data_IF_772747866553
#
_entry.id   IF_772747866553
#
_cell.length_a   1.000
_cell.length_b   1.000
_cell.length_c   1.000
_cell.angle_alpha   90.00
_cell.angle_beta   90.00
_cell.angle_gamma   90.00
#
_symmetry.space_group_name_H-M   'P 1'
#
loop_
_entity.id
_entity.type
_entity.pdbx_description
1 polymer ?
#
# COMPACT_ATOMS: atom_id res chain seq x y z
N UNK A 1 0.01 15.33 27.78
CA UNK A 1 -1.27 16.03 27.13
C UNK A 1 -0.21 16.31 25.89
N UNK A 2 -0.36 15.66 24.34
CA UNK A 2 0.12 15.78 23.00
C UNK A 2 -0.07 14.93 22.05
N UNK A 3 -1.36 14.77 22.39
CA UNK A 3 -1.94 14.50 20.42
C UNK A 3 -2.64 14.89 20.17
N UNK A 4 -2.03 16.21 19.53
CA UNK A 4 -2.76 17.38 19.13
C UNK A 4 -3.29 17.24 17.69
N UNK A 5 -4.92 17.62 17.54
CA UNK A 5 -5.18 17.22 16.49
C UNK A 5 -5.49 16.06 15.52
N UNK A 6 -6.24 15.24 15.33
CA UNK A 6 -6.23 14.34 14.52
C UNK A 6 -6.95 15.10 12.66
N UNK A 7 -5.67 15.28 12.25
CA UNK A 7 -6.07 15.35 11.15
C UNK A 7 -6.70 13.96 10.12
N UNK A 8 -8.00 14.53 10.27
CA UNK A 8 -8.85 14.27 9.53
C UNK A 8 -8.39 13.51 7.69
N UNK A 9 -7.19 12.91 7.28
CA UNK A 9 -6.18 12.46 6.63
C UNK A 9 -7.30 11.59 5.63
N UNK A 10 -8.54 11.44 5.48
CA UNK A 10 -9.32 10.26 4.92
C UNK A 10 -9.30 9.04 5.09
N UNK A 11 -8.47 8.84 5.58
CA UNK A 11 -7.62 7.91 6.35
C UNK A 11 -8.85 6.14 6.67
N UNK A 12 -9.94 6.94 6.99
CA UNK A 12 -11.02 6.05 7.62
C UNK A 12 -12.31 5.13 6.39
N UNK A 13 -11.71 4.72 4.98
CA UNK A 13 -12.58 4.17 4.29
C UNK A 13 -12.73 2.94 4.05
N UNK A 14 -12.00 2.14 4.91
CA UNK A 14 -12.41 0.87 5.33
C UNK A 14 -13.73 0.27 6.02
N UNK A 15 -14.46 1.09 6.16
CA UNK A 15 -15.62 1.30 6.76
C UNK A 15 -16.89 0.24 5.79
N UNK A 16 -16.39 -0.67 5.05
CA UNK A 16 -17.38 -1.31 4.36
C UNK A 16 -17.09 -3.54 4.83
N UNK A 17 -16.41 -3.55 5.85
CA UNK A 17 -16.99 -4.77 6.85
C UNK A 17 -18.14 -4.80 7.47
N UNK A 18 -19.49 -5.48 6.81
CA UNK A 18 -20.53 -5.70 7.71
C UNK A 18 -20.39 -6.49 7.97
N UNK A 19 -21.21 -6.54 9.68
CA UNK A 19 -20.73 -7.63 10.93
C UNK A 19 -20.90 -9.26 10.47
N UNK A 20 -22.02 -9.22 9.25
CA UNK A 20 -22.29 -10.97 9.02
C UNK A 20 -21.95 -10.81 7.59
N UNK A 21 -21.81 -12.27 7.07
CA UNK A 21 -20.90 -12.90 5.59
C UNK A 21 -22.10 -12.84 4.52
N UNK A 22 -23.81 -12.53 4.55
CA UNK A 22 -24.10 -12.45 3.73
C UNK A 22 -24.34 -11.04 3.20
N UNK A 23 -24.26 -9.78 4.06
CA UNK A 23 -24.21 -8.51 3.89
C UNK A 23 -22.83 -8.40 2.85
N UNK A 24 -21.87 -9.13 3.32
CA UNK A 24 -20.68 -8.54 2.58
C UNK A 24 -20.53 -9.64 1.18
N UNK A 25 -21.52 -10.46 0.64
CA UNK A 25 -21.47 -11.47 0.02
C UNK A 25 -22.03 -10.90 -1.34
N UNK A 26 -23.43 -10.21 -0.78
CA UNK A 26 -24.24 -9.16 -1.43
C UNK A 26 -23.90 -7.66 -1.44
N UNK A 27 -22.33 -7.10 -1.08
CA UNK A 27 -22.29 -5.79 -1.15
C UNK A 27 -21.63 -5.10 -2.73
N UNK A 28 -22.15 -4.25 -2.73
CA UNK A 28 -22.34 -3.77 -4.21
C UNK A 28 -21.26 -2.93 -4.15
N UNK A 29 -20.46 -1.93 -2.89
CA UNK A 29 -19.97 -1.22 -3.24
C UNK A 29 -18.09 -2.40 -2.70
N UNK A 30 -17.01 -1.89 -3.13
CA UNK A 30 -15.85 -2.69 -3.21
C UNK A 30 -15.95 -4.40 -3.27
N UNK A 31 -16.89 -4.85 -3.56
CA UNK A 31 -16.66 -6.55 -4.06
C UNK A 31 -16.90 -6.73 -5.60
N UNK A 32 -16.06 -8.19 -6.30
CA UNK A 32 -16.08 -8.12 -7.43
C UNK A 32 -17.25 -8.04 -8.50
N UNK A 33 -18.88 -8.16 -7.34
CA UNK A 33 -20.39 -8.27 -8.21
C UNK A 33 -20.29 -7.49 -9.04
N UNK A 34 -19.94 -5.96 -9.23
CA UNK A 34 -20.85 -5.08 -9.95
C UNK A 34 -19.77 -5.35 -11.21
N UNK A 35 -18.57 -5.87 -11.63
CA UNK A 35 -17.65 -6.10 -12.55
C UNK A 35 -18.09 -7.73 -13.05
N UNK A 36 -18.51 -8.45 -12.85
CA UNK A 36 -18.70 -9.89 -13.16
C UNK A 36 -20.01 -9.73 -13.66
N UNK A 37 -21.42 -9.18 -12.98
CA UNK A 37 -22.58 -8.74 -12.99
C UNK A 37 -22.86 -8.56 -14.65
N UNK A 38 -22.28 -7.79 -15.21
CA UNK A 38 -22.80 -7.86 -17.12
C UNK A 38 -22.25 -8.84 -17.73
N UNK A 39 -21.37 -9.21 -17.35
CA UNK A 39 -21.13 -10.83 -18.24
C UNK A 39 -22.02 -11.71 -17.94
N UNK A 40 -21.98 -11.90 -16.76
CA UNK A 40 -23.07 -13.04 -16.54
C UNK A 40 -24.69 -12.84 -17.02
N UNK A 41 -24.50 -11.75 -16.87
CA UNK A 41 -26.34 -11.56 -17.69
C UNK A 41 -26.06 -11.29 -19.60
N UNK A 42 -25.22 -11.06 -19.66
CA UNK A 42 -24.64 -11.44 -20.99
C UNK A 42 -24.92 -12.71 -21.54
N UNK A 43 -24.14 -13.34 -20.47
CA UNK A 43 -24.02 -14.73 -20.80
C UNK A 43 -25.03 -15.71 -20.48
N UNK A 44 -26.36 -15.35 -20.09
CA UNK A 44 -27.35 -15.60 -19.70
C UNK A 44 -28.17 -15.48 -20.50
N UNK A 45 -28.76 -14.57 -21.48
CA UNK A 45 -29.04 -14.06 -22.71
C UNK A 45 -28.47 -14.72 -23.48
N UNK A 46 -27.46 -15.05 -23.68
CA UNK A 46 -27.06 -15.63 -24.81
C UNK A 46 -27.35 -17.35 -24.54
N UNK A 47 -27.61 -17.77 -23.71
CA UNK A 47 -27.55 -19.24 -23.42
C UNK A 47 -29.57 -19.38 -23.72
N UNK A 48 -30.40 -18.12 -23.17
CA UNK A 48 -31.36 -18.14 -23.38
C UNK A 48 -32.03 -18.27 -24.73
N UNK A 49 -31.36 -17.13 -25.71
CA UNK A 49 -31.55 -17.07 -27.07
C UNK A 49 -31.22 -18.39 -27.72
N UNK A 50 -30.42 -19.40 -27.83
CA UNK A 50 -29.41 -20.54 -28.37
C UNK A 50 -30.92 -21.44 -27.69
N UNK A 51 -31.28 -21.58 -26.56
CA UNK A 51 -31.91 -22.66 -26.27
C UNK A 51 -33.25 -22.40 -26.76
N UNK A 52 -33.76 -21.02 -26.85
CA UNK A 52 -34.95 -20.54 -27.85
C UNK A 52 -35.35 -20.83 -29.43
N UNK A 53 -33.99 -21.10 -29.90
CA UNK A 53 -33.60 -21.21 -31.41
C UNK A 53 -33.58 -22.84 -31.67
N UNK A 54 -32.97 -23.70 -30.41
CA UNK A 54 -33.07 -25.19 -30.47
C UNK A 54 -34.28 -25.56 -30.76
N UNK A 55 -35.07 -25.21 -29.23
CA UNK A 55 -36.40 -25.33 -29.33
C UNK A 55 -37.19 -25.24 -30.77
N UNK A 56 -37.31 -24.10 -31.22
CA UNK A 56 -37.76 -23.81 -32.38
C UNK A 56 -37.37 -24.34 -33.84
N UNK A 57 -36.17 -24.54 -34.15
CA UNK A 57 -35.53 -24.96 -35.56
C UNK A 57 -35.46 -26.24 -35.83
N UNK A 58 -34.23 -26.66 -34.87
CA UNK A 58 -34.17 -28.51 -34.91
C UNK A 58 -33.34 -29.32 -33.81
N UNK A 59 -33.45 -30.21 -33.49
CA UNK A 59 -32.43 -30.73 -32.42
C UNK A 59 -30.83 -30.91 -32.77
N UNK A 60 -29.95 -29.98 -32.36
CA UNK A 60 -28.24 -30.32 -32.59
C UNK A 60 -27.77 -31.00 -31.49
N UNK A 61 -27.03 -31.74 -32.09
CA UNK A 61 -26.20 -32.86 -31.12
C UNK A 61 -25.02 -32.05 -30.75
N UNK A 62 -24.55 -31.41 -29.80
CA UNK A 62 -23.03 -31.13 -30.02
C UNK A 62 -22.35 -32.09 -28.57
N UNK A 63 -21.18 -32.23 -29.53
CA UNK A 63 -20.11 -32.84 -28.74
C UNK A 63 -19.68 -32.16 -27.30
N UNK A 64 -19.63 -32.85 -26.41
CA UNK A 64 -19.67 -32.39 -24.64
C UNK A 64 -17.99 -32.47 -24.28
N UNK A 65 -17.41 -33.29 -25.17
CA UNK A 65 -16.27 -33.59 -25.08
C UNK A 65 -15.15 -32.87 -24.68
N UNK A 66 -14.96 -31.48 -26.10
CA UNK A 66 -14.21 -30.59 -26.42
C UNK A 66 -14.25 -29.85 -25.19
N UNK A 67 -15.33 -29.50 -24.25
CA UNK A 67 -15.71 -28.63 -22.91
C UNK A 67 -15.58 -28.89 -21.78
N UNK A 68 -15.03 -30.33 -21.72
CA UNK A 68 -15.15 -30.95 -20.51
C UNK A 68 -13.84 -30.70 -20.25
N UNK A 69 -12.79 -31.05 -21.10
CA UNK A 69 -11.47 -30.72 -21.31
C UNK A 69 -10.92 -29.44 -20.97
N UNK A 70 -11.24 -28.58 -21.81
CA UNK A 70 -11.28 -27.09 -21.89
C UNK A 70 -11.93 -26.44 -20.16
N UNK A 71 -12.50 -27.14 -20.09
CA UNK A 71 -13.04 -26.84 -18.42
C UNK A 71 -12.18 -27.13 -17.56
N UNK A 72 -11.26 -28.13 -17.43
CA UNK A 72 -10.17 -28.61 -16.43
C UNK A 72 -9.02 -28.07 -17.09
N UNK A 73 -8.61 -27.61 -18.08
CA UNK A 73 -7.39 -26.67 -18.39
C UNK A 73 -7.50 -25.01 -18.13
N UNK A 74 -9.04 -24.89 -17.92
CA UNK A 74 -9.49 -23.35 -17.23
C UNK A 74 -9.62 -23.35 -16.01
N UNK A 75 -9.77 -24.07 -15.44
CA UNK A 75 -9.32 -24.50 -13.84
C UNK A 75 -8.15 -24.33 -13.17
N UNK A 76 -7.34 -24.83 -13.76
CA UNK A 76 -5.71 -25.62 -13.41
C UNK A 76 -5.02 -23.84 -14.09
N UNK A 77 -5.52 -23.10 -14.96
CA UNK A 77 -5.16 -22.01 -14.89
C UNK A 77 -5.73 -20.65 -13.91
N UNK A 78 -6.51 -20.90 -13.95
CA UNK A 78 -7.20 -20.46 -12.46
C UNK A 78 -6.87 -20.10 -11.46
N UNK A 79 -6.19 -21.86 -11.09
CA UNK A 79 -5.70 -21.77 -9.39
C UNK A 79 -4.35 -21.28 -9.78
N UNK A 80 -3.69 -21.32 -10.49
CA UNK A 80 -2.41 -20.97 -10.22
C UNK A 80 -2.26 -19.14 -10.57
N UNK A 81 -3.20 -18.57 -11.33
CA UNK A 81 -3.23 -17.45 -11.64
C UNK A 81 -3.85 -16.58 -10.35
N UNK A 82 -4.43 -17.27 -9.43
CA UNK A 82 -5.00 -17.09 -8.14
C UNK A 82 -3.92 -17.05 -7.05
N UNK A 83 -3.12 -18.01 -7.21
CA UNK A 83 -1.86 -18.51 -6.17
C UNK A 83 -1.06 -17.18 -6.46
N UNK A 84 -0.38 -17.04 -7.58
CA UNK A 84 0.76 -15.95 -7.98
C UNK A 84 -0.14 -14.61 -7.22
N UNK A 85 -1.38 -14.08 -7.30
CA UNK A 85 -1.64 -12.85 -7.30
C UNK A 85 -1.90 -12.87 -5.59
N UNK A 86 -2.56 -14.03 -5.53
CA UNK A 86 -2.34 -14.10 -3.46
C UNK A 86 -0.94 -13.66 -2.98
N UNK A 87 0.05 -13.93 -3.85
CA UNK A 87 1.32 -14.39 -3.50
C UNK A 87 1.96 -12.64 -3.11
N UNK A 88 1.90 -12.08 -4.05
CA UNK A 88 1.89 -10.93 -4.74
C UNK A 88 1.09 -10.03 -3.68
N UNK A 89 -0.06 -10.30 -3.75
CA UNK A 89 -0.78 -8.95 -2.25
C UNK A 89 -0.18 -9.40 -1.11
N UNK A 90 0.16 -10.80 -0.51
CA UNK A 90 0.91 -10.83 0.70
C UNK A 90 2.44 -10.24 0.71
N UNK A 91 3.11 -10.46 -0.21
CA UNK A 91 4.17 -9.73 -0.52
C UNK A 91 4.01 -8.56 0.16
N UNK A 92 3.50 -7.87 -0.72
CA UNK A 92 3.15 -6.08 -0.69
C UNK A 92 2.89 -5.46 0.82
N UNK A 93 1.60 -6.67 1.57
CA UNK A 93 1.38 -5.95 2.97
C UNK A 93 2.42 -6.45 3.42
N UNK A 94 3.54 -7.47 3.28
CA UNK A 94 4.74 -7.71 4.51
C UNK A 94 5.49 -6.37 4.23
N UNK A 95 5.72 -5.88 3.02
CA UNK A 95 6.77 -4.89 2.87
C UNK A 95 6.04 -3.61 3.41
N UNK A 96 4.80 -3.13 3.13
CA UNK A 96 4.43 -1.78 3.91
C UNK A 96 4.09 -2.38 5.18
N UNK A 97 3.88 -3.69 6.39
CA UNK A 97 4.62 -3.85 7.34
C UNK A 97 5.83 -3.58 7.71
N UNK A 98 6.27 -3.74 7.08
CA UNK A 98 7.93 -3.34 7.34
C UNK A 98 8.01 -2.15 7.24
N UNK A 99 7.73 -1.49 6.28
CA UNK A 99 8.03 0.09 6.16
C UNK A 99 7.10 0.96 7.40
N UNK A 100 6.04 0.15 7.99
CA UNK A 100 5.64 0.97 9.31
C UNK A 100 6.14 0.69 10.63
N UNK A 101 7.01 -0.60 10.99
CA UNK A 101 7.50 -0.82 11.55
C UNK A 101 8.94 -0.24 12.14
N UNK A 102 9.64 0.04 10.96
CA UNK A 102 10.84 0.27 10.85
C UNK A 102 11.08 1.86 10.91
N UNK A 103 9.85 2.34 10.67
CA UNK A 103 9.36 4.10 10.64
C UNK A 103 9.51 4.21 12.18
N UNK A 104 8.53 3.55 12.86
CA UNK A 104 8.37 3.43 14.28
C UNK A 104 9.60 2.85 15.23
N UNK A 105 10.40 2.61 14.66
CA UNK A 105 11.44 2.07 15.55
C UNK A 105 12.60 3.66 15.14
N UNK A 106 12.80 4.17 13.83
CA UNK A 106 13.56 5.00 13.72
C UNK A 106 12.54 6.10 14.69
N UNK A 107 11.58 6.39 14.90
CA UNK A 107 10.91 7.59 15.55
C UNK A 107 11.06 7.10 17.46
N UNK A 108 11.03 6.04 17.34
CA UNK A 108 11.40 5.78 18.93
C UNK A 108 13.18 5.85 19.31
N UNK A 109 13.92 5.69 18.25
CA UNK A 109 15.54 5.76 18.43
C UNK A 109 15.64 7.11 18.81
N UNK A 110 14.94 7.95 17.61
CA UNK A 110 15.24 9.59 17.26
C UNK A 110 14.60 9.95 18.76
N UNK A 111 13.63 9.63 19.15
CA UNK A 111 13.16 10.49 20.99
C UNK A 111 13.67 9.83 21.65
N UNK A 112 14.02 8.63 22.08
CA UNK A 112 14.50 7.49 23.21
C UNK A 112 15.94 8.24 23.20
N UNK A 113 16.90 8.02 22.73
CA UNK A 113 18.57 8.21 22.33
C UNK A 113 19.06 9.13 21.75
N UNK A 114 18.18 10.54 22.09
CA UNK A 114 18.69 11.85 22.02
C UNK A 114 18.54 12.56 23.04
N UNK A 115 19.39 13.80 23.53
CA UNK A 115 19.42 14.84 24.87
C UNK A 115 17.71 15.37 25.00
N UNK A 116 17.11 15.44 25.65
CA UNK A 116 15.49 16.52 25.95
C UNK A 116 15.72 17.81 25.59
N UNK A 117 17.16 18.35 25.55
CA UNK A 117 17.20 19.52 25.29
C UNK A 117 17.05 19.76 23.57
N UNK A 118 17.34 18.72 23.23
CA UNK A 118 16.91 18.24 21.18
C UNK A 118 15.53 18.39 20.93
N UNK A 119 14.73 19.17 21.54
CA UNK A 119 13.27 18.84 21.12
C UNK A 119 13.07 19.46 20.46
N UNK A 120 13.45 20.51 19.43
CA UNK A 120 13.58 20.89 18.15
C UNK A 120 13.61 20.05 16.91
N UNK A 121 15.13 19.39 17.33
CA UNK A 121 15.50 18.23 16.17
C UNK A 121 14.86 17.28 16.41
N UNK A 122 14.52 16.68 17.66
CA UNK A 122 13.07 15.42 17.55
C UNK A 122 11.89 15.57 16.61
N UNK A 123 11.56 16.57 17.12
CA UNK A 123 10.20 16.98 16.20
C UNK A 123 10.35 16.74 14.40
N UNK A 124 11.47 17.53 14.38
CA UNK A 124 11.61 17.53 12.99
C UNK A 124 11.99 16.20 12.23
N UNK A 125 12.99 15.55 13.00
CA UNK A 125 13.08 14.64 12.46
C UNK A 125 12.34 13.38 12.90
N UNK A 126 11.29 13.55 13.75
CA UNK A 126 9.91 12.94 13.75
C UNK A 126 8.76 12.86 12.55
N UNK A 127 8.80 14.26 12.16
CA UNK A 127 8.10 14.75 11.07
C UNK A 127 8.88 14.40 9.56
N UNK A 128 9.94 14.03 9.17
CA UNK A 128 10.63 13.36 8.65
C UNK A 128 10.39 11.76 8.45
N UNK A 129 10.50 11.42 9.47
CA UNK A 129 10.12 9.81 9.77
C UNK A 129 8.67 9.50 9.51
N UNK A 130 7.85 10.27 9.55
CA UNK A 130 6.34 10.46 9.49
C UNK A 130 5.99 10.56 8.12
N UNK A 131 6.34 11.73 7.43
CA UNK A 131 6.89 11.79 5.76
C UNK A 131 6.59 11.08 4.97
N UNK A 132 8.20 10.08 5.23
CA UNK A 132 8.70 8.94 4.14
C UNK A 132 7.66 7.82 3.79
N UNK A 133 6.53 7.52 4.67
CA UNK A 133 5.89 6.03 4.31
C UNK A 133 5.23 7.31 3.29
N UNK A 134 4.33 8.58 3.65
CA UNK A 134 3.27 8.50 2.96
C UNK A 134 3.85 9.13 1.66
N UNK A 135 4.96 9.84 1.35
CA UNK A 135 5.78 9.91 0.23
C UNK A 135 5.92 9.07 -0.77
N UNK A 136 6.19 7.72 0.20
CA UNK A 136 6.27 6.14 -0.54
C UNK A 136 5.06 6.13 -1.04
N UNK A 137 3.79 6.03 -0.35
CA UNK A 137 2.41 5.78 -0.47
C UNK A 137 2.23 6.35 -2.22
N UNK A 138 2.64 7.95 -2.60
CA UNK A 138 2.23 8.69 -3.35
C UNK A 138 3.26 8.73 -4.30
N UNK A 139 4.28 8.18 -4.22
CA UNK A 139 5.09 7.72 -5.79
C UNK A 139 4.94 6.06 -6.28
N UNK A 140 4.14 5.29 -5.37
CA UNK A 140 3.47 3.82 -5.87
C UNK A 140 2.41 4.33 -6.21
N UNK A 141 1.79 4.89 -6.53
CA UNK A 141 0.77 5.45 -6.95
C UNK A 141 0.74 6.48 -8.21
N UNK A 142 1.74 6.81 -8.49
CA UNK A 142 2.25 8.03 -9.13
C UNK A 142 1.28 9.31 -9.16
N UNK A 143 1.11 9.95 -7.95
CA UNK A 143 0.47 10.41 -7.34
C UNK A 143 1.84 11.75 -6.57
N UNK A 144 1.46 12.83 -7.09
CA UNK A 144 2.34 14.17 -7.23
C UNK A 144 1.70 15.46 -6.29
N UNK A 145 0.52 15.01 -5.41
CA UNK A 145 -0.26 16.06 -4.43
C UNK A 145 0.75 15.37 -2.75
N UNK A 146 1.62 16.62 -2.90
CA UNK A 146 1.96 16.73 -1.63
C UNK A 146 1.14 17.19 -0.20
N UNK A 147 0.36 17.54 -0.37
CA UNK A 147 -0.52 18.72 0.43
C UNK A 147 -0.73 17.79 1.87
N UNK A 148 -0.80 16.80 1.57
CA UNK A 148 -0.93 15.74 2.47
C UNK A 148 0.02 16.17 3.98
N UNK A 149 1.26 16.05 3.39
CA UNK A 149 2.79 16.25 3.98
C UNK A 149 2.74 17.30 4.52
N UNK A 150 2.37 18.39 3.65
CA UNK A 150 2.92 20.21 3.64
C UNK A 150 2.51 20.41 5.29
N UNK A 151 2.00 20.08 6.09
CA UNK A 151 1.36 20.28 7.21
C UNK A 151 2.76 20.07 8.15
N UNK A 152 3.13 18.59 7.85
CA UNK A 152 4.27 18.14 9.00
C UNK A 152 5.57 18.63 8.58
N UNK A 153 6.34 19.18 7.88
CA UNK A 153 7.61 19.88 7.47
C UNK A 153 7.44 21.19 7.31
N UNK A 154 8.87 21.90 7.40
CA UNK A 154 8.63 23.27 7.06
C UNK A 154 8.92 23.60 5.61
N UNK A 155 8.85 24.79 5.17
CA UNK A 155 8.85 25.33 3.36
C UNK A 155 9.83 24.88 2.97
N UNK A 156 11.20 25.29 3.38
CA UNK A 156 12.23 24.55 3.16
C UNK A 156 12.35 23.10 2.58
N UNK A 157 11.98 22.09 3.37
CA UNK A 157 11.99 20.50 3.81
C UNK A 157 10.91 20.44 2.68
N UNK A 158 10.07 21.23 2.38
CA UNK A 158 8.97 20.91 1.65
C UNK A 158 9.08 20.64 0.02
N UNK A 159 9.91 22.36 0.06
CA UNK A 159 10.25 22.65 -1.60
C UNK A 159 11.57 21.58 -1.92
N UNK A 160 12.38 21.09 -0.87
CA UNK A 160 13.40 20.17 -1.18
C UNK A 160 12.67 18.93 -1.67
N UNK A 161 11.20 18.51 -1.63
CA UNK A 161 11.31 17.34 -1.40
C UNK A 161 10.48 17.11 -2.73
N UNK A 162 9.62 18.58 -3.06
CA UNK A 162 8.73 18.30 -4.43
C UNK A 162 9.69 18.73 -5.69
N UNK A 163 10.95 19.68 -5.52
CA UNK A 163 11.49 19.63 -6.26
C UNK A 163 12.58 17.99 -7.16
N UNK A 164 12.62 16.89 -5.81
CA UNK A 164 13.37 15.87 -6.33
C UNK A 164 12.60 14.99 -7.09
N UNK A 165 13.36 14.43 -8.00
CA UNK A 165 12.66 13.52 -8.80
C UNK A 165 12.19 12.16 -8.25
N UNK A 166 13.15 11.68 -7.25
CA UNK A 166 12.90 10.22 -6.53
C UNK A 166 12.68 11.31 -4.98
N UNK A 167 11.21 11.42 -4.61
CA UNK A 167 11.30 12.00 -3.43
C UNK A 167 11.27 10.70 -2.09
N UNK A 168 11.05 9.33 -2.14
CA UNK A 168 11.55 8.32 -1.05
C UNK A 168 12.71 8.62 -0.61
N UNK A 169 13.79 8.35 -1.58
CA UNK A 169 15.20 8.54 -1.41
C UNK A 169 15.84 10.13 -1.13
N UNK A 170 14.95 11.09 -1.40
CA UNK A 170 15.31 12.15 -1.05
C UNK A 170 14.79 12.26 0.50
N UNK A 171 13.29 12.18 0.71
CA UNK A 171 13.21 12.14 2.56
C UNK A 171 14.34 11.21 3.38
N UNK A 172 14.83 9.92 2.85
CA UNK A 172 15.46 9.30 3.35
C UNK A 172 17.08 10.15 3.55
N UNK A 173 17.33 10.75 2.60
CA UNK A 173 18.47 11.03 2.71
C UNK A 173 18.55 12.24 3.32
N UNK A 174 17.66 13.16 3.44
CA UNK A 174 17.04 13.93 4.65
C UNK A 174 17.18 13.50 6.16
N UNK A 175 16.76 12.30 6.25
CA UNK A 175 16.88 11.49 7.74
C UNK A 175 17.82 11.08 7.43
N UNK A 176 18.76 10.80 6.77
CA UNK A 176 20.43 10.62 7.11
C UNK A 176 20.90 11.75 7.45
N UNK A 177 20.78 12.73 7.37
CA UNK A 177 21.81 14.12 7.56
C UNK A 177 21.25 14.85 8.81
N UNK A 178 20.13 14.19 9.16
CA UNK A 178 19.81 14.44 10.78
C UNK A 178 20.47 13.38 11.68
N UNK A 179 20.28 12.21 11.25
CA UNK A 179 21.29 11.14 12.44
C UNK A 179 22.68 11.90 12.04
N UNK A 180 23.04 12.39 10.95
CA UNK A 180 24.83 12.59 11.05
C UNK A 180 25.08 13.64 11.78
N UNK A 181 24.01 14.38 11.75
CA UNK A 181 23.62 15.93 12.62
C UNK A 181 23.84 15.43 14.00
N UNK A 182 23.22 14.61 14.66
CA UNK A 182 22.85 14.32 16.22
C UNK A 182 24.08 13.40 16.22
N UNK A 183 24.83 12.53 15.49
CA UNK A 183 26.31 12.01 15.61
C UNK A 183 27.20 13.01 15.94
N UNK A 184 26.94 14.07 15.40
CA UNK A 184 28.67 15.18 15.38
C UNK A 184 28.16 15.84 16.29
N UNK A 185 27.53 16.11 17.15
CA UNK A 185 26.56 16.73 17.94
C UNK A 185 26.69 16.01 19.58
N UNK A 186 27.14 14.47 19.22
CA UNK A 186 27.04 13.52 20.23
C UNK A 186 25.85 13.15 20.94
N UNK A 187 24.56 13.57 20.57
CA UNK A 187 23.19 13.03 21.19
C UNK A 187 23.03 11.86 21.09
N UNK A 188 23.74 10.97 19.75
CA UNK A 188 23.65 9.64 20.09
C UNK A 188 24.57 8.91 19.83
N UNK A 189 24.73 7.71 20.47
CA UNK A 189 25.93 6.77 20.46
C UNK A 189 25.93 5.97 19.07
N UNK A 190 27.29 5.70 19.49
CA UNK A 190 27.55 5.11 17.87
C UNK A 190 26.72 3.55 17.81
N UNK A 191 26.05 3.08 18.42
CA UNK A 191 25.57 1.88 18.21
C UNK A 191 24.15 2.13 18.01
N UNK A 192 23.33 2.90 18.44
CA UNK A 192 21.94 3.61 18.40
C UNK A 192 21.99 4.58 16.85
N UNK A 193 22.70 5.07 16.58
CA UNK A 193 23.30 6.03 15.31
C UNK A 193 23.21 4.53 14.14
N UNK A 194 24.28 3.80 14.30
CA UNK A 194 24.20 2.23 13.72
C UNK A 194 22.69 1.95 13.23
N UNK A 195 22.06 1.19 14.51
CA UNK A 195 20.84 0.81 14.82
C UNK A 195 19.77 1.72 13.75
N UNK A 196 19.80 3.14 13.90
CA UNK A 196 18.89 3.90 13.40
C UNK A 196 19.37 3.83 11.27
N UNK A 197 20.18 3.79 11.25
CA UNK A 197 20.74 3.65 9.97
C UNK A 197 20.90 2.55 9.12
N UNK A 198 20.83 1.30 10.25
CA UNK A 198 19.67 -0.21 9.65
C UNK A 198 18.72 0.41 9.18
N UNK A 199 17.87 0.59 10.20
CA UNK A 199 16.26 0.42 9.91
C UNK A 199 15.72 1.35 8.37
N UNK A 200 16.65 2.78 8.41
CA UNK A 200 16.25 3.64 7.42
C UNK A 200 16.75 2.42 5.89
N UNK A 201 18.15 1.64 6.37
CA UNK A 201 18.42 1.56 4.93
C UNK A 201 17.18 0.33 4.91
N UNK A 202 16.78 -1.11 5.24
CA UNK A 202 15.19 -1.35 4.87
C UNK A 202 14.29 -0.59 4.67
N UNK A 203 14.07 0.59 4.96
CA UNK A 203 12.76 1.45 4.39
C UNK A 203 13.21 1.87 2.78
N UNK A 204 14.71 1.94 2.68
CA UNK A 204 15.12 1.63 1.13
C UNK A 204 14.74 1.01 0.29
N UNK A 205 15.43 -0.44 1.23
CA UNK A 205 15.20 -2.13 0.47
C UNK A 205 13.47 -2.29 0.21
N UNK A 206 12.43 -1.80 1.11
CA UNK A 206 11.22 -2.38 1.26
C UNK A 206 10.73 -1.47 0.20
N UNK A 207 10.85 -0.09 -0.32
CA UNK A 207 10.42 0.82 -1.38
C UNK A 207 11.15 0.33 -2.51
N UNK A 208 12.06 -0.01 -2.74
CA UNK A 208 13.01 -0.58 -3.93
C UNK A 208 12.05 -2.65 -4.53
N UNK A 209 11.86 -2.96 -3.40
CA UNK A 209 11.26 -4.19 -3.98
C UNK A 209 9.64 -3.83 -4.12
N UNK A 210 9.20 -2.81 -4.18
CA UNK A 210 7.51 -2.33 -4.82
C UNK A 210 7.81 -1.44 -5.63
N UNK A 211 8.71 -1.04 -6.29
CA UNK A 211 8.83 -0.37 -7.60
C UNK A 211 8.84 -1.48 -8.60
#
# INVERSE_FOLDING_TARGET
MLFGKEADLGLNTNRLEHDTFLENAFAWFGSATPRVMPTVFVSILYCSMVRYFIWEHTEYDLDIGPFEYSGVVLSLMLVFRMNAGHDRWWEARKLWGSIVNQSRNLATIGNAYTPQASASWRREFTSLVQTLPHVMRLSLREDRDLKLVEPLLSSELYQEIESSQHRPNAVSLMIAQRLQEAREKEWIDPFAFQRAERERAILIDDIGACE
#
